data_IF_267654823709
#
_entry.id   IF_267654823709
#
_cell.length_a   1.000
_cell.length_b   1.000
_cell.length_c   1.000
_cell.angle_alpha   90.00
_cell.angle_beta   90.00
_cell.angle_gamma   90.00
#
_symmetry.space_group_name_H-M   'P 1'
#
loop_
_entity.id
_entity.type
_entity.pdbx_description
1 polymer ?
#
# COMPACT_ATOMS: atom_id res chain seq x y z
N UNK A 1 -15.82 -2.92 -31.60
CA UNK A 1 -14.67 -2.18 -31.52
C UNK A 1 -14.31 -2.53 -30.09
N UNK A 2 -13.40 -3.64 -29.73
CA UNK A 2 -13.27 -3.95 -28.31
C UNK A 2 -11.81 -2.72 -28.15
N UNK A 3 -11.69 -1.82 -26.87
CA UNK A 3 -10.93 -0.98 -26.15
C UNK A 3 -10.70 -1.96 -25.34
N UNK A 4 -9.23 -2.69 -25.90
CA UNK A 4 -8.30 -3.22 -25.11
C UNK A 4 -8.02 -2.26 -24.03
N UNK A 5 -8.56 -2.40 -22.98
CA UNK A 5 -7.58 -1.13 -22.07
C UNK A 5 -6.84 -2.15 -21.49
N UNK A 6 -5.36 -1.85 -22.52
CA UNK A 6 -4.14 -2.02 -21.42
C UNK A 6 -4.42 -1.87 -19.76
N UNK A 7 -4.93 -2.31 -19.29
CA UNK A 7 -5.05 -1.44 -17.81
C UNK A 7 -3.44 -1.96 -17.30
N UNK A 8 -2.73 -0.91 -17.09
CA UNK A 8 -1.10 -1.14 -16.06
C UNK A 8 -1.53 -2.36 -14.80
N UNK A 9 -1.47 -3.47 -15.02
CA UNK A 9 -1.36 -4.26 -13.67
C UNK A 9 -1.37 -3.38 -12.36
N UNK A 10 -2.84 -3.22 -11.96
CA UNK A 10 -2.88 -2.35 -10.77
C UNK A 10 -2.87 -3.79 -9.52
N UNK A 11 -2.20 -3.69 -8.60
CA UNK A 11 -1.89 -4.48 -7.63
C UNK A 11 -2.90 -4.10 -6.55
N UNK A 12 -4.24 -5.22 -6.65
CA UNK A 12 -5.39 -4.79 -5.76
C UNK A 12 -5.46 -5.32 -4.86
N UNK A 13 -5.68 -5.35 -3.52
CA UNK A 13 -5.53 -6.31 -1.58
C UNK A 13 -7.04 -5.62 -1.07
N UNK A 14 -7.74 -6.70 -1.54
CA UNK A 14 -8.64 -6.32 -0.15
C UNK A 14 -8.57 -6.50 1.70
N UNK A 15 -9.02 -5.60 2.10
CA UNK A 15 -8.53 -6.08 3.47
C UNK A 15 -10.12 -5.68 4.61
N UNK A 16 -10.31 -6.37 4.88
CA UNK A 16 -12.06 -6.16 5.32
C UNK A 16 -12.95 -5.53 4.70
N UNK A 17 -13.45 -4.25 4.92
CA UNK A 17 -14.29 -3.25 4.06
C UNK A 17 -12.99 -2.19 3.35
N UNK A 18 -12.10 -1.97 3.20
CA UNK A 18 -11.27 -1.23 2.28
C UNK A 18 -10.13 -2.43 1.11
N UNK A 19 -10.13 -1.55 -0.03
CA UNK A 19 -9.49 -2.15 -1.16
C UNK A 19 -8.52 -1.05 -1.58
N UNK A 20 -7.20 -1.55 -1.11
CA UNK A 20 -5.88 -1.07 -1.44
C UNK A 20 -5.16 -1.33 -2.74
N UNK A 21 -5.45 -0.23 -3.35
CA UNK A 21 -4.60 -0.50 -4.87
C UNK A 21 -3.17 0.04 -5.15
N UNK A 22 -2.31 -0.76 -5.72
CA UNK A 22 -1.14 -0.36 -6.24
C UNK A 22 -0.78 -0.51 -7.55
N UNK A 23 -0.32 0.77 -8.11
CA UNK A 23 0.37 0.48 -9.39
C UNK A 23 1.52 0.19 -9.62
N UNK A 24 2.15 -0.28 -8.95
CA UNK A 24 4.24 -1.39 -8.85
C UNK A 24 4.01 -1.39 -7.62
N UNK A 25 4.69 -2.57 -7.40
CA UNK A 25 5.49 -3.83 -6.59
C UNK A 25 6.49 -2.39 -5.65
N UNK A 26 6.74 -1.33 -6.03
CA UNK A 26 7.49 -0.30 -5.49
C UNK A 26 7.15 0.59 -4.39
N UNK A 27 5.12 0.43 -5.01
CA UNK A 27 4.42 1.40 -4.10
C UNK A 27 4.17 0.51 -3.18
N UNK A 28 3.86 -1.03 -2.98
CA UNK A 28 3.50 -1.87 -2.05
C UNK A 28 4.97 -1.94 -0.87
N UNK A 29 5.79 -2.33 -1.59
CA UNK A 29 7.47 -2.06 -0.52
C UNK A 29 7.11 -0.66 0.35
N UNK A 30 6.93 0.55 -0.54
CA UNK A 30 7.15 1.45 -0.03
C UNK A 30 5.94 1.88 1.57
N UNK A 31 4.49 1.05 1.31
CA UNK A 31 3.76 0.91 1.78
C UNK A 31 4.01 0.50 3.42
N UNK A 32 4.58 -1.02 2.94
CA UNK A 32 5.01 -1.72 4.00
C UNK A 32 6.40 -0.94 4.60
N UNK A 33 7.44 -0.74 4.45
CA UNK A 33 8.25 0.43 5.11
C UNK A 33 7.60 1.37 5.96
N UNK A 34 6.53 2.24 5.16
CA UNK A 34 6.09 3.29 6.18
C UNK A 34 5.28 2.77 7.32
N UNK A 35 4.43 1.54 7.41
CA UNK A 35 3.32 0.81 8.27
C UNK A 35 4.15 0.10 8.92
N UNK A 36 5.58 -0.47 8.88
CA UNK A 36 6.34 -1.09 9.39
C UNK A 36 7.28 -0.38 10.78
N UNK A 37 7.27 1.13 10.45
CA UNK A 37 8.17 1.95 11.65
C UNK A 37 6.96 1.94 12.73
N UNK A 38 7.97 2.19 13.82
CA UNK A 38 7.60 2.23 15.52
C UNK A 38 8.19 3.36 16.02
N UNK A 39 8.00 4.45 16.18
CA UNK A 39 6.26 4.79 16.02
C UNK A 39 5.92 5.08 14.81
N UNK A 40 4.78 4.92 14.53
CA UNK A 40 3.84 5.71 13.15
C UNK A 40 4.92 7.07 12.44
N UNK A 41 5.55 7.24 11.70
CA UNK A 41 5.24 8.48 11.03
C UNK A 41 4.37 8.94 10.78
N UNK A 42 4.54 10.39 11.17
CA UNK A 42 3.56 11.86 10.99
C UNK A 42 3.39 12.27 9.27
N UNK A 43 2.73 12.13 8.62
CA UNK A 43 2.59 12.55 7.36
C UNK A 43 3.44 13.60 7.10
N UNK A 44 3.82 14.67 7.70
CA UNK A 44 4.71 15.83 7.79
C UNK A 44 6.18 15.32 8.00
N UNK A 45 6.76 14.09 8.48
CA UNK A 45 7.95 13.51 8.44
C UNK A 45 8.04 12.97 7.24
N UNK A 46 6.76 12.27 6.29
CA UNK A 46 7.16 11.69 5.30
C UNK A 46 7.07 12.39 3.92
N UNK A 47 6.64 13.82 4.45
CA UNK A 47 6.33 14.72 3.52
C UNK A 47 8.01 15.07 3.24
N UNK A 48 8.73 15.86 4.04
CA UNK A 48 10.37 16.14 4.91
C UNK A 48 11.07 15.19 4.07
N UNK A 49 11.13 14.09 3.76
CA UNK A 49 11.91 13.05 3.42
C UNK A 49 12.52 13.80 1.77
N UNK A 50 13.44 13.59 1.37
CA UNK A 50 14.06 14.24 0.35
C UNK A 50 13.02 13.96 -1.20
N UNK A 51 12.54 14.82 -2.03
CA UNK A 51 11.82 14.23 -2.86
C UNK A 51 10.37 13.60 -3.06
N UNK A 52 9.32 14.11 -1.95
CA UNK A 52 8.70 13.85 -1.74
C UNK A 52 7.30 14.86 -2.82
N UNK A 53 6.78 14.11 -3.71
CA UNK A 53 6.23 14.92 -4.55
C UNK A 53 4.52 16.10 -3.75
N UNK A 54 4.90 15.50 -2.41
CA UNK A 54 3.43 15.68 -2.13
C UNK A 54 3.16 16.28 -0.45
N UNK A 55 2.71 17.55 -0.37
CA UNK A 55 2.34 17.99 0.81
C UNK A 55 1.77 17.18 2.08
N UNK A 56 2.13 17.63 3.13
CA UNK A 56 1.66 16.50 4.74
C UNK A 56 0.26 16.23 4.06
N UNK A 57 -0.77 16.84 3.57
CA UNK A 57 -1.86 16.86 3.28
C UNK A 57 -2.56 15.72 2.33
N UNK A 58 -1.23 15.86 1.30
CA UNK A 58 -1.45 14.94 0.06
C UNK A 58 -0.84 13.42 0.19
N UNK A 59 -0.22 12.93 1.03
CA UNK A 59 0.30 12.08 1.44
C UNK A 59 -0.92 10.78 1.67
N UNK A 60 -0.15 9.90 1.05
CA UNK A 60 -1.91 8.53 1.01
C UNK A 60 -1.92 8.29 2.51
N UNK A 61 -0.64 7.87 3.78
CA UNK A 61 -1.15 8.11 4.65
C UNK A 61 -2.10 8.96 5.81
N UNK A 62 -2.50 9.91 5.03
CA UNK A 62 -3.49 10.99 6.15
C UNK A 62 -4.85 10.34 5.42
N UNK A 63 -5.14 9.82 4.30
CA UNK A 63 -6.07 9.27 3.64
C UNK A 63 -6.71 7.84 3.74
N UNK A 64 -5.32 7.08 4.87
CA UNK A 64 -5.21 5.57 5.51
C UNK A 64 -6.07 6.00 6.39
N UNK A 65 -7.39 4.66 6.14
CA UNK A 65 -8.73 4.67 7.50
C UNK A 65 -7.78 4.49 8.72
N UNK A 66 -8.57 5.10 9.81
CA UNK A 66 -7.99 4.95 11.05
C UNK A 66 -8.02 3.25 11.83
N UNK A 67 -8.65 2.92 11.55
CA UNK A 67 -8.75 1.61 11.50
C UNK A 67 -7.51 0.51 11.25
N UNK A 68 -6.87 0.67 9.90
CA UNK A 68 -5.63 0.13 9.41
C UNK A 68 -4.55 0.63 9.95
N UNK A 69 -4.48 1.97 11.04
CA UNK A 69 -3.63 2.80 11.27
C UNK A 69 -3.35 2.20 12.79
N UNK A 70 -4.50 1.23 13.84
CA UNK A 70 -4.06 0.80 14.49
C UNK A 70 -2.91 0.06 14.77
N UNK A 71 -1.86 -0.02 15.95
CA UNK A 71 -1.13 -1.42 15.88
C UNK A 71 -1.27 -2.54 16.04
N UNK A 72 -2.25 -3.42 16.07
CA UNK A 72 -2.49 -4.84 15.83
C UNK A 72 -2.88 -4.74 14.61
N UNK A 73 -4.12 -4.13 13.96
CA UNK A 73 -4.14 -4.48 12.71
C UNK A 73 -3.17 -3.99 11.63
N UNK A 74 -2.57 -2.81 11.90
CA UNK A 74 -1.34 -2.82 10.98
C UNK A 74 0.31 -4.15 10.99
N UNK A 75 0.50 -4.33 12.22
CA UNK A 75 1.45 -5.63 12.04
C UNK A 75 0.34 -6.61 11.10
N UNK A 76 -0.71 -6.67 11.38
CA UNK A 76 -1.44 -7.91 10.32
C UNK A 76 -1.18 -7.59 9.52
N UNK A 77 -1.46 -6.42 8.46
CA UNK A 77 -1.58 -5.88 7.33
C UNK A 77 -0.34 -6.09 6.81
N UNK A 78 1.12 -5.45 7.81
CA UNK A 78 2.40 -5.79 7.40
C UNK A 78 2.70 -6.71 6.93
N UNK A 79 2.45 -7.99 7.24
CA UNK A 79 2.65 -9.24 7.28
C UNK A 79 2.20 -9.86 5.94
N UNK A 80 0.63 -9.15 6.04
CA UNK A 80 -0.27 -9.76 4.38
C UNK A 80 0.34 -9.12 3.45
N UNK A 81 0.85 -7.99 3.51
CA UNK A 81 1.35 -6.80 2.39
C UNK A 81 2.63 -7.92 2.15
N UNK A 82 3.55 -7.97 3.24
CA UNK A 82 4.58 -8.77 2.48
C UNK A 82 4.26 -10.25 1.71
N UNK A 83 3.79 -11.09 2.36
CA UNK A 83 3.22 -12.08 1.46
C UNK A 83 3.01 -11.58 -0.18
N UNK A 84 2.12 -11.21 -0.20
CA UNK A 84 1.35 -10.31 -1.51
C UNK A 84 2.22 -9.81 -2.25
N UNK A 85 3.41 -9.20 -1.63
CA UNK A 85 4.62 -8.16 -2.16
C UNK A 85 5.48 -9.40 -2.98
N UNK A 86 5.95 -10.71 -2.23
CA UNK A 86 6.67 -11.56 -2.41
C UNK A 86 6.39 -12.41 -3.71
N UNK A 87 5.11 -12.23 -3.72
CA UNK A 87 4.22 -12.93 -4.81
C UNK A 87 4.24 -12.47 -5.95
N UNK A 88 4.01 -11.28 -5.91
CA UNK A 88 3.94 -10.04 -7.32
C UNK A 88 5.37 -9.81 -7.60
N UNK A 89 6.10 -9.92 -6.69
CA UNK A 89 7.68 -10.06 -7.31
C UNK A 89 7.94 -10.91 -8.26
N UNK A 90 7.68 -12.51 -8.04
CA UNK A 90 7.85 -13.38 -8.29
C UNK A 90 7.04 -14.05 -9.65
N UNK A 91 5.53 -13.73 -9.76
CA UNK A 91 4.55 -14.05 -10.41
C UNK A 91 4.63 -13.01 -11.44
N UNK A 92 4.91 -11.64 -11.24
CA UNK A 92 4.42 -10.72 -12.13
C UNK A 92 3.13 -10.07 -12.63
N UNK A 93 2.59 -10.61 -11.54
CA UNK A 93 0.83 -10.99 -12.11
C UNK A 93 0.20 -9.72 -11.30
N UNK A 94 -1.02 -9.36 -11.56
CA UNK A 94 -1.61 -7.85 -11.37
C UNK A 94 -2.96 -8.37 -10.16
N UNK A 95 -3.07 -9.16 -9.80
CA UNK A 95 -4.31 -9.55 -8.61
C UNK A 95 -4.37 -10.16 -7.79
N UNK A 96 -4.42 -9.77 -6.56
CA UNK A 96 -4.37 -10.92 -4.89
C UNK A 96 -4.86 -10.18 -4.30
N UNK A 97 -5.88 -11.24 -4.02
CA UNK A 97 -7.16 -11.52 -2.92
C UNK A 97 -6.34 -11.84 -1.33
N UNK A 98 -5.93 -10.91 -0.52
CA UNK A 98 -5.72 -11.87 0.62
C UNK A 98 -6.90 -11.50 1.89
N UNK A 99 -7.42 -12.97 2.31
CA UNK A 99 -8.58 -12.76 3.44
C UNK A 99 -7.65 -12.75 4.76
N UNK A 100 -8.82 -11.42 5.36
CA UNK A 100 -7.99 -11.23 6.85
C UNK A 100 -9.19 -11.53 8.11
#
# INVERSE_FOLDING_TARGET
>A
MEVQHKGFPVLRVDWGQHELQFSAPGQLAHFIDVLSTKPLPTSKILSARKNAPVGPNGHWLSRLPGDLKSPRTREKLVDAMRQVYSEAVTRGGSDFKVKS
#
